data_IF_072401283757
#
_entry.id   IF_072401283757
#
_cell.length_a   1.000
_cell.length_b   1.000
_cell.length_c   1.000
_cell.angle_alpha   90.00
_cell.angle_beta   90.00
_cell.angle_gamma   90.00
#
_symmetry.space_group_name_H-M   'P 1'
#
loop_
_entity.id
_entity.type
_entity.pdbx_description
1 polymer ?
#
# COMPACT_ATOMS: atom_id res chain seq x y z
N UNK A 1 22.07 53.46 9.84
CA UNK A 1 21.92 52.45 10.56
C UNK A 1 22.67 51.08 10.87
N UNK A 2 23.01 50.71 11.80
CA UNK A 2 23.98 49.81 11.52
C UNK A 2 23.26 47.87 11.82
N UNK A 3 23.21 47.22 10.71
CA UNK A 3 22.70 45.72 11.14
C UNK A 3 22.31 45.42 13.10
N UNK A 4 23.46 45.69 13.69
CA UNK A 4 23.61 45.42 15.24
C UNK A 4 22.86 46.07 15.73
N UNK A 5 22.56 47.59 15.83
CA UNK A 5 21.19 48.63 15.98
C UNK A 5 20.19 48.16 16.04
N UNK A 6 19.64 47.51 14.54
CA UNK A 6 18.40 47.17 14.14
C UNK A 6 18.10 45.82 15.17
N UNK A 7 18.88 44.88 15.24
CA UNK A 7 18.71 43.65 15.84
C UNK A 7 18.43 43.91 17.16
N UNK A 8 18.93 44.81 18.02
CA UNK A 8 19.06 45.29 19.26
C UNK A 8 17.46 45.92 19.38
N UNK A 9 16.86 46.65 18.59
CA UNK A 9 15.75 46.93 18.32
C UNK A 9 14.46 46.20 18.62
N UNK A 10 14.77 45.08 17.63
CA UNK A 10 13.85 44.18 17.51
C UNK A 10 13.88 42.81 17.84
N UNK A 11 15.00 42.52 18.94
CA UNK A 11 15.43 41.44 19.45
C UNK A 11 14.16 40.73 19.56
N UNK A 12 13.04 40.89 20.21
CA UNK A 12 12.14 39.58 20.85
C UNK A 12 11.43 39.20 19.50
N UNK A 13 11.16 40.29 18.48
CA UNK A 13 10.22 40.15 17.48
C UNK A 13 11.57 38.65 16.36
N UNK A 14 12.83 39.15 16.43
CA UNK A 14 13.46 38.27 15.97
C UNK A 14 13.81 36.82 16.34
N UNK A 15 13.88 36.97 17.55
CA UNK A 15 13.82 35.60 18.59
C UNK A 15 12.74 34.71 18.58
N UNK A 16 11.25 35.46 18.04
CA UNK A 16 10.45 34.91 17.72
C UNK A 16 10.29 33.98 16.23
N UNK A 17 10.53 34.92 15.54
CA UNK A 17 10.83 34.39 14.38
C UNK A 17 11.61 33.04 13.86
N UNK A 18 13.32 33.54 14.81
CA UNK A 18 13.78 32.36 14.70
C UNK A 18 12.95 30.80 15.31
N UNK A 19 11.98 31.10 16.83
CA UNK A 19 11.93 30.18 16.87
C UNK A 19 10.96 29.46 16.46
N UNK A 20 10.01 30.40 14.84
CA UNK A 20 8.82 29.83 14.29
C UNK A 20 9.66 29.15 13.06
N UNK A 21 10.36 29.53 12.52
CA UNK A 21 11.40 28.75 11.77
C UNK A 21 11.54 27.51 12.07
N UNK A 22 12.52 27.46 13.37
CA UNK A 22 12.72 26.31 13.81
C UNK A 22 11.72 25.14 13.95
N UNK A 23 10.70 25.62 14.82
CA UNK A 23 9.86 24.71 14.67
C UNK A 23 9.08 24.23 13.25
N UNK A 24 8.80 25.19 12.79
CA UNK A 24 8.52 25.25 11.17
C UNK A 24 9.68 23.64 10.27
N UNK A 25 10.51 23.86 10.76
CA UNK A 25 11.93 23.12 10.13
C UNK A 25 11.86 21.72 10.42
N UNK A 26 11.76 21.52 12.43
CA UNK A 26 11.31 20.70 12.93
C UNK A 26 9.50 19.66 12.64
N UNK A 27 9.34 20.32 12.31
CA UNK A 27 7.57 19.83 11.65
C UNK A 27 7.97 19.21 10.54
N UNK A 28 8.52 19.85 9.70
CA UNK A 28 8.72 19.38 8.39
C UNK A 28 9.72 18.20 8.04
N UNK A 29 10.97 18.24 8.98
CA UNK A 29 11.60 16.83 9.01
C UNK A 29 11.19 15.79 9.72
N UNK A 30 10.19 15.79 10.95
CA UNK A 30 9.12 15.04 11.20
C UNK A 30 8.49 14.49 10.44
N UNK A 31 7.34 14.85 9.61
CA UNK A 31 6.61 14.38 9.14
C UNK A 31 7.09 13.48 8.23
N UNK A 32 8.54 13.96 6.81
CA UNK A 32 9.71 13.57 6.11
C UNK A 32 9.67 12.18 6.68
N UNK A 33 10.24 11.80 8.46
CA UNK A 33 10.80 10.56 8.83
C UNK A 33 9.48 9.69 8.36
N UNK A 34 8.43 10.13 9.33
CA UNK A 34 7.32 9.42 9.98
C UNK A 34 6.67 8.79 8.26
N UNK A 35 6.80 9.72 7.00
CA UNK A 35 6.00 9.09 5.82
C UNK A 35 7.20 8.13 5.46
N UNK A 36 8.44 8.43 5.44
CA UNK A 36 9.67 7.01 4.58
C UNK A 36 9.21 5.96 5.79
N UNK A 37 9.06 5.72 7.62
CA UNK A 37 8.47 5.02 8.14
C UNK A 37 7.24 4.17 8.05
N UNK A 38 6.17 4.43 7.41
CA UNK A 38 4.79 4.06 6.77
C UNK A 38 5.29 3.84 5.97
N UNK A 39 5.97 4.00 4.77
CA UNK A 39 6.40 3.27 3.41
C UNK A 39 7.40 2.33 4.00
N UNK A 40 8.26 2.31 4.67
CA UNK A 40 8.84 1.16 5.06
C UNK A 40 8.29 -0.10 5.84
N UNK A 41 7.09 0.03 6.24
CA UNK A 41 6.64 -0.38 7.72
C UNK A 41 5.12 -1.18 6.45
N UNK A 42 4.90 -0.25 5.00
CA UNK A 42 3.52 -0.93 4.28
C UNK A 42 4.57 -1.70 3.02
N UNK A 43 6.47 -1.66 2.95
CA UNK A 43 6.72 -2.69 2.21
C UNK A 43 6.84 -3.70 2.93
N UNK A 44 7.53 -4.30 4.17
CA UNK A 44 7.34 -4.62 4.84
C UNK A 44 6.66 -5.56 5.46
N UNK A 45 5.34 -5.17 5.55
CA UNK A 45 3.96 -5.93 5.23
C UNK A 45 3.38 -6.57 4.42
N UNK A 46 3.48 -5.83 2.56
CA UNK A 46 3.36 -6.22 1.68
C UNK A 46 4.36 -7.63 1.14
N UNK A 47 5.72 -7.64 1.87
CA UNK A 47 6.37 -9.09 0.96
C UNK A 47 6.03 -9.97 2.27
N UNK A 48 5.56 -9.59 3.69
CA UNK A 48 4.89 -10.47 4.66
C UNK A 48 3.88 -11.71 4.48
N UNK A 49 3.04 -10.69 3.82
CA UNK A 49 1.39 -11.44 3.24
C UNK A 49 1.49 -11.97 2.37
N UNK A 50 3.13 -11.43 1.08
CA UNK A 50 3.23 -12.42 -0.35
C UNK A 50 3.82 -14.00 0.69
N UNK A 51 4.76 -13.92 1.47
CA UNK A 51 5.40 -14.83 1.92
C UNK A 51 4.56 -15.93 2.45
N UNK A 52 4.12 -14.87 3.16
CA UNK A 52 2.91 -15.93 4.46
C UNK A 52 1.83 -16.81 3.39
N UNK A 53 1.15 -16.14 1.70
CA UNK A 53 0.74 -16.39 0.84
C UNK A 53 1.41 -17.72 0.00
N UNK A 54 2.43 -17.96 -0.08
CA UNK A 54 2.90 -19.26 -0.27
C UNK A 54 3.70 -19.95 0.89
N UNK A 55 4.41 -19.75 1.89
CA UNK A 55 4.45 -21.15 3.28
C UNK A 55 3.58 -20.77 4.10
N UNK A 56 3.14 -21.83 4.96
CA UNK A 56 2.21 -21.77 5.95
C UNK A 56 2.96 -21.83 7.32
N UNK A 57 2.70 -21.55 8.64
CA UNK A 57 3.25 -21.02 9.57
C UNK A 57 4.38 -22.91 9.71
N UNK A 58 5.27 -23.23 9.94
CA UNK A 58 5.87 -24.20 10.34
C UNK A 58 5.88 -25.10 9.31
N UNK A 59 6.39 -24.77 8.04
CA UNK A 59 6.05 -25.14 6.94
C UNK A 59 5.11 -26.33 6.36
N UNK A 60 4.08 -26.17 7.81
CA UNK A 60 2.86 -26.77 7.09
C UNK A 60 1.71 -25.74 5.99
N UNK A 61 1.47 -26.77 5.41
CA UNK A 61 0.33 -26.26 3.74
C UNK A 61 -1.06 -24.92 4.81
N UNK A 62 -1.08 -24.20 3.88
CA UNK A 62 -1.65 -22.55 4.31
C UNK A 62 -3.02 -22.98 4.70
N UNK A 63 -3.74 -22.75 5.92
CA UNK A 63 -5.32 -22.96 5.97
C UNK A 63 -5.98 -21.68 4.57
N UNK A 64 -6.72 -22.12 3.82
CA UNK A 64 -7.28 -21.60 2.85
C UNK A 64 -7.85 -20.48 3.51
N UNK A 65 -8.46 -20.28 4.83
CA UNK A 65 -9.28 -18.67 5.26
C UNK A 65 -8.19 -17.84 5.28
N UNK A 66 -6.87 -18.41 5.63
CA UNK A 66 -5.64 -17.48 5.83
C UNK A 66 -5.37 -16.93 4.17
N UNK A 67 -5.36 -18.00 3.30
CA UNK A 67 -5.03 -17.54 2.03
C UNK A 67 -6.26 -15.90 1.71
N UNK A 68 -7.30 -16.93 1.69
CA UNK A 68 -8.68 -15.62 1.23
C UNK A 68 -8.24 -14.33 2.02
N UNK A 69 -7.90 -14.45 3.48
CA UNK A 69 -7.72 -13.06 3.97
C UNK A 69 -6.57 -12.52 3.50
N UNK A 70 -5.65 -12.99 3.26
CA UNK A 70 -4.38 -11.92 2.58
C UNK A 70 -4.81 -11.59 1.06
N UNK A 71 -5.11 -12.46 0.21
CA UNK A 71 -5.66 -12.07 -0.68
C UNK A 71 -6.59 -10.84 -1.22
N UNK A 72 -7.74 -10.34 -0.20
CA UNK A 72 -8.44 -9.76 0.24
C UNK A 72 -7.70 -8.72 0.69
N UNK A 73 -6.28 -8.98 1.66
CA UNK A 73 -5.68 -7.44 2.27
C UNK A 73 -4.68 -6.74 0.80
N UNK A 74 -4.50 -7.81 -0.06
CA UNK A 74 -3.70 -7.25 -0.93
C UNK A 74 -4.52 -6.11 -1.71
N UNK A 75 -5.72 -5.57 -2.12
CA UNK A 75 -6.04 -5.04 -2.66
C UNK A 75 -5.94 -3.69 -1.74
N UNK A 76 -5.32 -3.41 -0.62
CA UNK A 76 -4.88 -2.07 0.05
C UNK A 76 -3.64 -1.44 -0.17
N UNK A 77 -2.71 -1.94 -1.11
CA UNK A 77 -1.77 -2.32 -1.27
C UNK A 77 -1.72 -1.47 -3.18
N UNK A 78 -1.84 -0.12 -3.19
CA UNK A 78 -2.35 0.34 -4.31
C UNK A 78 -0.68 0.69 -5.48
N UNK A 79 0.35 0.79 -4.34
CA UNK A 79 1.76 0.99 -5.05
C UNK A 79 2.07 -0.32 -5.76
N UNK A 80 1.64 -1.80 -5.26
CA UNK A 80 2.13 -2.97 -6.04
C UNK A 80 1.00 -3.38 -6.71
N UNK A 81 -0.07 -2.75 -7.11
CA UNK A 81 -1.03 -3.34 -7.55
C UNK A 81 -0.77 -4.28 -8.77
N UNK A 82 0.60 -3.55 -9.84
CA UNK A 82 0.97 -4.10 -10.91
C UNK A 82 1.12 -5.57 -11.05
N UNK A 83 2.39 -5.28 -9.46
CA UNK A 83 3.20 -6.98 -9.40
C UNK A 83 1.81 -8.05 -8.69
N UNK A 84 0.82 -7.58 -7.84
CA UNK A 84 -0.26 -8.05 -7.12
C UNK A 84 -1.12 -9.12 -8.39
N UNK A 85 -1.44 -7.95 -9.50
CA UNK A 85 -2.00 -8.28 -10.17
C UNK A 85 -1.65 -9.59 -11.29
N UNK A 86 -0.11 -9.57 -11.22
CA UNK A 86 0.65 -10.76 -12.48
C UNK A 86 0.74 -12.02 -11.26
N UNK A 87 0.49 -11.73 -10.34
CA UNK A 87 1.16 -12.65 -9.18
C UNK A 87 -0.57 -13.44 -8.99
N UNK A 88 -1.37 -12.73 -8.88
CA UNK A 88 -2.56 -13.65 -8.85
C UNK A 88 -2.94 -13.82 -10.40
N UNK A 89 -3.03 -13.69 -11.48
CA UNK A 89 -3.25 -13.70 -12.62
C UNK A 89 -2.64 -15.25 -12.70
N UNK A 90 -1.02 -15.18 -12.33
CA UNK A 90 -0.23 -16.55 -12.53
C UNK A 90 -0.66 -17.74 -12.24
N UNK A 91 -1.16 -17.47 -10.60
CA UNK A 91 -1.41 -18.34 -9.27
C UNK A 91 -2.81 -18.89 -9.56
N UNK A 92 -4.09 -18.24 -9.54
CA UNK A 92 -5.57 -18.25 -10.27
C UNK A 92 -5.37 -19.60 -10.73
N UNK A 93 -4.98 -20.75 -12.45
CA UNK A 93 -5.25 -21.27 -12.47
C UNK A 93 -4.73 -22.83 -11.78
N UNK A 94 -3.82 -22.69 -11.19
CA UNK A 94 -3.20 -23.57 -10.23
C UNK A 94 -4.10 -23.94 -9.12
N UNK A 95 -4.65 -22.87 -8.15
CA UNK A 95 -5.61 -22.66 -7.65
C UNK A 95 -7.18 -23.51 -8.26
N UNK A 96 -7.49 -23.20 -9.35
CA UNK A 96 -8.80 -23.75 -9.60
C UNK A 96 -8.51 -25.10 -10.35
N UNK A 97 -7.62 -25.49 -10.53
CA UNK A 97 -7.30 -27.20 -10.47
C UNK A 97 -6.91 -27.70 -9.25
N UNK A 98 -6.69 -27.33 -8.07
CA UNK A 98 -6.45 -27.65 -6.43
C UNK A 98 -7.78 -27.68 -6.16
N UNK A 99 -8.77 -26.65 -6.52
CA UNK A 99 -10.41 -26.82 -6.27
C UNK A 99 -11.03 -27.80 -6.50
N UNK A 100 -10.62 -28.28 -8.12
CA UNK A 100 -10.90 -29.41 -8.57
C UNK A 100 -10.68 -31.22 -8.00
N UNK A 101 -9.45 -30.63 -7.48
CA UNK A 101 -9.15 -32.19 -7.22
C UNK A 101 -9.15 -32.16 -5.65
N UNK A 102 -9.40 -31.42 -4.71
CA UNK A 102 -10.16 -31.26 -3.42
C UNK A 102 -11.04 -31.81 -3.28
N UNK A 103 -11.03 -32.96 -2.36
CA UNK A 103 -11.79 -34.07 -1.66
C UNK A 103 -12.39 -33.53 -1.20
N UNK A 104 -12.52 -32.13 -0.80
CA UNK A 104 -13.83 -31.27 0.41
C UNK A 104 -14.82 -30.36 -0.47
N UNK A 105 -15.78 -31.08 -0.29
CA UNK A 105 -17.19 -30.69 -0.52
C UNK A 105 -17.50 -29.12 -0.48
N UNK A 106 -17.04 -28.38 0.95
CA UNK A 106 -17.35 -26.74 1.48
C UNK A 106 -16.11 -25.77 0.55
N UNK A 107 -15.40 -26.49 0.48
CA UNK A 107 -14.45 -24.88 -0.12
C UNK A 107 -13.79 -25.09 -1.10
N UNK A 108 -14.02 -25.81 -2.26
CA UNK A 108 -13.13 -26.15 -3.81
C UNK A 108 -12.78 -24.48 -4.32
N UNK A 109 -13.91 -23.62 -4.32
CA UNK A 109 -14.07 -22.12 -4.99
C UNK A 109 -13.92 -21.01 -4.02
N UNK A 110 -13.21 -21.49 -2.95
CA UNK A 110 -13.44 -20.05 -2.24
C UNK A 110 -11.96 -19.28 -2.53
N UNK A 111 -10.77 -20.00 -2.51
CA UNK A 111 -9.87 -18.76 -2.84
C UNK A 111 -10.12 -18.42 -4.14
N UNK A 112 -10.18 -19.15 -5.49
CA UNK A 112 -10.21 -18.48 -6.40
C UNK A 112 -11.10 -17.68 -6.75
N UNK A 113 -12.68 -17.65 -6.05
CA UNK A 113 -13.21 -17.06 -6.30
C UNK A 113 -12.80 -15.07 -5.98
N UNK A 114 -11.87 -15.52 -4.23
CA UNK A 114 -11.72 -13.96 -3.75
C UNK A 114 -10.18 -13.21 -4.80
N UNK A 115 -9.61 -14.34 -5.38
CA UNK A 115 -8.53 -13.67 -6.21
C UNK A 115 -9.43 -12.99 -7.36
N UNK A 116 -10.45 -13.45 -7.91
CA UNK A 116 -11.46 -12.92 -9.27
C UNK A 116 -11.70 -11.61 -8.82
N UNK A 117 -12.45 -11.58 -7.41
CA UNK A 117 -12.80 -10.54 -6.58
C UNK A 117 -11.86 -9.20 -6.49
N UNK A 118 -10.87 -9.73 -5.97
CA UNK A 118 -9.58 -8.86 -5.90
C UNK A 118 -9.11 -8.49 -7.30
N UNK A 119 -8.76 -9.11 -8.23
CA UNK A 119 -8.18 -8.68 -9.45
C UNK A 119 -9.00 -7.31 -10.03
N UNK A 120 -10.65 -7.92 -9.96
CA UNK A 120 -11.71 -7.18 -10.60
C UNK A 120 -11.72 -5.58 -9.66
N UNK A 121 -11.46 -5.92 -8.46
CA UNK A 121 -11.45 -4.35 -7.61
C UNK A 121 -10.13 -4.31 -7.88
N UNK A 122 -8.81 -4.27 -8.07
CA UNK A 122 -7.57 -3.97 -8.79
C UNK A 122 -7.91 -3.43 -9.86
N UNK A 123 -8.66 -3.63 -11.21
CA UNK A 123 -8.49 -2.93 -12.60
C UNK A 123 -9.46 -2.19 -12.37
N UNK A 124 -10.85 -2.48 -11.62
CA UNK A 124 -11.22 -0.98 -11.80
C UNK A 124 -10.56 0.03 -10.88
N UNK A 125 -10.19 0.03 -9.88
CA UNK A 125 -9.23 1.20 -9.61
C UNK A 125 -8.23 1.40 -10.50
N UNK A 126 -7.44 0.68 -11.19
CA UNK A 126 -6.56 1.02 -12.19
C UNK A 126 -7.30 1.93 -13.33
N UNK A 127 -8.19 1.84 -13.60
CA UNK A 127 -9.19 2.41 -14.85
C UNK A 127 -9.71 3.62 -14.58
N UNK A 128 -10.25 3.83 -13.24
CA UNK A 128 -10.92 4.99 -12.65
C UNK A 128 -9.49 6.05 -12.25
N UNK A 129 -8.60 5.36 -11.42
CA UNK A 129 -7.16 6.49 -11.85
C UNK A 129 -6.68 6.80 -13.10
N UNK A 130 -6.65 6.09 -14.41
CA UNK A 130 -6.32 6.19 -15.64
C UNK A 130 -7.36 6.92 -16.43
N UNK A 131 -8.80 6.71 -15.76
CA UNK A 131 -9.44 7.82 -16.62
C UNK A 131 -9.49 9.31 -16.11
N UNK A 132 -9.19 9.47 -14.98
CA UNK A 132 -8.92 10.68 -14.50
C UNK A 132 -7.69 11.14 -14.88
N UNK A 133 -6.76 10.87 -15.34
CA UNK A 133 -5.62 11.22 -15.97
C UNK A 133 -5.87 11.17 -17.64
N UNK A 134 -6.95 10.92 -17.66
CA UNK A 134 -6.95 11.33 -19.38
C UNK A 134 -7.53 12.62 -19.67
N UNK A 135 -6.83 13.79 -20.50
CA UNK A 135 -7.62 14.87 -20.96
C UNK A 135 -8.95 15.01 -21.12
N UNK A 136 -9.82 16.24 -20.64
CA UNK A 136 -11.12 16.14 -20.99
C UNK A 136 -11.56 15.98 -22.41
N UNK A 137 -10.41 16.08 -23.19
CA UNK A 137 -10.65 16.41 -24.91
C UNK A 137 -11.17 14.86 -25.11
N UNK A 138 -10.31 13.61 -24.74
CA UNK A 138 -10.14 12.47 -24.80
C UNK A 138 -11.15 11.47 -24.32
N UNK A 139 -12.04 12.23 -23.46
CA UNK A 139 -13.09 11.17 -22.53
C UNK A 139 -14.61 11.80 -23.67
N UNK A 140 -14.24 10.32 -24.26
CA UNK A 140 -15.68 10.14 -25.15
C UNK A 140 -16.44 9.28 -25.10
#
# INVERSE_FOLDING_TARGET
MSVWEWLKDYNGTVAVLISLITAGFALYHYIGIKRSEDEARRFSTYHGLIQDLNIGKDNEAQYVDRQMAIIFELRNFPEYYPVTLRILKRSLPRWRAFAITASNPLSPYLVPEEVLLTIKYINRVIEERSYLCTPEEDRQ
#
